data_IF_754100819244
#
_entry.id   IF_754100819244
#
_cell.length_a   1.000
_cell.length_b   1.000
_cell.length_c   1.000
_cell.angle_alpha   90.00
_cell.angle_beta   90.00
_cell.angle_gamma   90.00
#
_symmetry.space_group_name_H-M   'P 1'
#
loop_
_entity.id
_entity.type
_entity.pdbx_description
1 polymer ?
#
# COMPACT_ATOMS: atom_id res chain seq x y z
N UNK A 1 30.83 17.41 27.44
CA UNK A 1 29.33 17.42 26.63
C UNK A 1 29.63 17.40 25.04
N UNK A 2 30.99 18.39 24.59
CA UNK A 2 31.15 18.27 23.38
C UNK A 2 31.95 17.17 22.49
N UNK A 3 32.54 16.58 23.81
CA UNK A 3 34.26 15.52 22.82
C UNK A 3 33.35 14.36 22.64
N UNK A 4 31.90 13.78 23.31
CA UNK A 4 31.02 12.91 22.70
C UNK A 4 30.23 13.11 21.37
N UNK A 5 30.18 14.57 20.98
CA UNK A 5 29.79 14.01 19.63
C UNK A 5 31.11 14.05 18.63
N UNK A 6 31.90 14.32 18.88
CA UNK A 6 32.94 14.26 17.50
C UNK A 6 33.59 12.62 17.49
N UNK A 7 32.92 11.59 18.58
CA UNK A 7 33.38 10.13 18.35
C UNK A 7 32.03 9.72 17.83
N UNK A 8 31.38 9.84 17.30
CA UNK A 8 29.72 9.74 16.89
C UNK A 8 30.33 9.26 15.39
N UNK A 9 30.75 10.11 14.50
CA UNK A 9 31.41 10.26 13.13
C UNK A 9 32.65 9.58 12.39
N UNK A 10 33.25 8.54 13.47
CA UNK A 10 34.37 8.30 13.24
C UNK A 10 34.78 7.26 12.86
N UNK A 11 33.44 6.40 12.55
CA UNK A 11 33.10 5.05 11.93
C UNK A 11 33.44 5.07 10.47
N UNK A 12 34.69 4.76 10.49
CA UNK A 12 34.81 3.94 9.00
C UNK A 12 35.02 2.93 8.39
N UNK A 13 33.90 3.16 7.92
CA UNK A 13 33.08 1.59 7.72
C UNK A 13 34.05 0.83 6.71
N UNK A 14 34.15 -0.42 7.38
CA UNK A 14 35.08 -0.91 6.71
C UNK A 14 33.83 -2.05 5.77
N UNK A 15 35.10 -2.49 4.06
CA UNK A 15 34.08 -2.90 3.18
C UNK A 15 33.43 -3.93 4.01
N UNK A 16 32.43 -3.73 3.53
CA UNK A 16 31.39 -4.46 4.59
C UNK A 16 31.52 -6.49 3.59
N UNK A 17 32.24 -6.90 5.10
CA UNK A 17 32.35 -8.47 4.50
C UNK A 17 30.99 -9.20 4.34
N UNK A 18 30.88 -10.16 3.55
CA UNK A 18 29.91 -10.55 2.79
C UNK A 18 29.03 -11.66 4.01
N UNK A 19 30.06 -11.81 5.36
CA UNK A 19 29.41 -12.14 6.23
C UNK A 19 28.64 -11.14 7.59
N UNK A 20 29.44 -10.15 7.24
CA UNK A 20 28.76 -8.69 8.21
C UNK A 20 27.01 -8.72 7.63
N UNK A 21 27.13 -8.36 6.36
CA UNK A 21 25.95 -8.25 5.34
C UNK A 21 24.83 -9.27 5.61
N UNK A 22 25.33 -10.51 5.65
CA UNK A 22 24.70 -11.75 6.13
C UNK A 22 23.99 -11.51 7.07
N UNK A 23 24.83 -11.54 8.35
CA UNK A 23 24.83 -11.44 9.99
C UNK A 23 23.46 -9.80 9.68
N UNK A 24 23.54 -8.72 9.54
CA UNK A 24 23.23 -7.41 9.69
C UNK A 24 21.67 -8.27 8.80
N UNK A 25 21.83 -8.36 7.39
CA UNK A 25 20.23 -9.49 6.74
C UNK A 25 19.26 -10.36 7.68
N UNK A 26 20.29 -11.17 8.09
CA UNK A 26 19.13 -12.08 9.44
C UNK A 26 19.03 -11.32 10.33
N UNK A 27 19.89 -10.36 10.76
CA UNK A 27 19.23 -9.79 12.28
C UNK A 27 18.33 -8.54 11.81
N UNK A 28 17.52 -7.90 10.60
CA UNK A 28 17.09 -7.11 10.20
C UNK A 28 15.44 -8.32 9.84
N UNK A 29 15.82 -9.30 9.60
CA UNK A 29 14.53 -10.03 9.14
C UNK A 29 13.81 -10.63 10.51
N UNK A 30 15.00 -11.33 11.14
CA UNK A 30 14.53 -11.36 12.66
C UNK A 30 13.34 -10.79 13.19
N UNK A 31 14.16 -9.05 13.53
CA UNK A 31 13.10 -8.45 13.89
C UNK A 31 12.22 -7.82 13.69
N UNK A 32 11.87 -7.71 12.19
CA UNK A 32 10.49 -7.82 11.05
C UNK A 32 9.64 -9.32 11.70
N UNK A 33 10.14 -10.09 11.42
CA UNK A 33 9.21 -11.59 12.31
C UNK A 33 9.46 -11.30 13.43
N UNK A 34 9.41 -10.51 14.68
CA UNK A 34 10.00 -10.49 15.98
C UNK A 34 8.49 -9.34 16.05
N UNK A 35 8.41 -8.28 15.50
CA UNK A 35 7.46 -7.02 15.29
C UNK A 35 6.02 -7.87 14.56
N UNK A 36 6.10 -8.49 14.00
CA UNK A 36 4.49 -9.20 13.34
C UNK A 36 4.77 -8.45 12.00
N UNK A 37 5.52 -8.09 11.33
CA UNK A 37 5.15 -6.74 10.67
C UNK A 37 4.48 -7.64 9.08
N UNK A 38 4.96 -9.05 9.16
CA UNK A 38 4.38 -9.61 8.30
C UNK A 38 2.34 -9.45 8.41
N UNK A 39 2.31 -10.00 9.38
CA UNK A 39 0.79 -9.89 9.90
C UNK A 39 0.01 -8.40 9.78
N UNK A 40 0.80 -7.62 10.14
CA UNK A 40 0.35 -5.91 9.65
C UNK A 40 0.48 -5.58 8.82
N UNK A 41 1.21 -5.58 7.77
CA UNK A 41 1.02 -5.64 6.21
C UNK A 41 -0.10 -6.88 5.95
N UNK A 42 -0.46 -8.32 5.95
CA UNK A 42 -1.50 -8.74 5.88
C UNK A 42 -3.08 -7.63 6.18
N UNK A 43 -3.02 -7.09 7.53
CA UNK A 43 -4.02 -6.18 7.62
C UNK A 43 -4.19 -5.35 6.95
N UNK A 44 -3.24 -4.47 6.51
CA UNK A 44 -3.20 -3.46 5.50
C UNK A 44 -3.66 -4.19 4.27
N UNK A 45 -3.37 -4.79 3.48
CA UNK A 45 -3.44 -5.57 2.33
C UNK A 45 -5.36 -5.97 2.51
N UNK A 46 -6.09 -6.70 3.64
CA UNK A 46 -6.62 -7.20 3.81
C UNK A 46 -7.77 -5.93 4.10
N UNK A 47 -7.19 -4.80 4.49
CA UNK A 47 -8.35 -3.51 4.79
C UNK A 47 -8.17 -3.04 2.90
N UNK A 48 -7.27 -2.82 2.49
CA UNK A 48 -7.03 -2.00 1.17
C UNK A 48 -8.46 -2.86 0.23
N UNK A 49 -8.29 -4.21 0.17
CA UNK A 49 -9.12 -5.06 -0.72
C UNK A 49 -10.73 -5.35 -0.19
N UNK A 50 -10.77 -5.20 0.83
CA UNK A 50 -12.29 -5.11 1.37
C UNK A 50 -13.10 -3.53 1.45
N UNK A 51 -12.27 -2.42 1.85
CA UNK A 51 -13.01 -1.49 1.54
C UNK A 51 -13.01 -0.81 0.34
N UNK A 52 -12.53 -1.33 -0.40
CA UNK A 52 -12.36 -0.44 -1.86
C UNK A 52 -13.68 -0.50 -2.74
N UNK A 53 -14.45 -1.67 -2.28
CA UNK A 53 -15.79 -1.84 -2.81
C UNK A 53 -16.56 -0.10 -2.26
N UNK A 54 -16.80 0.05 -0.77
CA UNK A 54 -17.58 0.46 -0.16
C UNK A 54 -17.20 2.01 0.01
N UNK A 55 -15.33 2.66 -0.24
CA UNK A 55 -14.94 3.68 -0.30
C UNK A 55 -15.77 4.23 -1.92
N UNK A 56 -15.40 3.36 -3.11
CA UNK A 56 -15.64 4.00 -3.73
C UNK A 56 -17.28 4.23 -4.12
N UNK A 57 -18.26 3.83 -3.56
CA UNK A 57 -19.27 3.77 -3.41
C UNK A 57 -19.47 5.58 -2.89
N UNK A 58 -18.89 5.49 -2.13
CA UNK A 58 -18.76 7.38 -1.03
C UNK A 58 -18.30 8.16 -2.30
N UNK A 59 -17.31 7.58 -2.97
CA UNK A 59 -16.20 8.40 -3.77
C UNK A 59 -17.41 9.15 -5.05
N UNK A 60 -18.19 8.21 -6.08
CA UNK A 60 -18.97 8.09 -6.86
C UNK A 60 -20.20 8.91 -6.44
N UNK A 61 -20.46 8.69 -4.71
CA UNK A 61 -21.91 9.57 -4.39
C UNK A 61 -21.61 10.71 -4.26
N UNK A 62 -20.52 10.92 -3.67
CA UNK A 62 -20.00 12.95 -3.56
C UNK A 62 -20.01 13.61 -4.96
N UNK A 63 -19.31 12.12 -5.86
CA UNK A 63 -18.75 13.38 -7.46
C UNK A 63 -20.07 13.01 -8.10
N UNK A 64 -21.07 12.47 -8.08
CA UNK A 64 -22.43 12.68 -8.44
C UNK A 64 -23.73 13.50 -7.97
N UNK A 65 -22.54 14.47 -7.23
CA UNK A 65 -23.94 15.82 -6.78
C UNK A 65 -23.13 16.68 -7.74
N UNK A 66 -22.29 16.91 -8.35
CA UNK A 66 -21.67 17.62 -9.63
C UNK A 66 -21.91 16.88 -10.87
N UNK A 67 -21.23 15.46 -11.37
CA UNK A 67 -21.30 14.90 -12.64
C UNK A 67 -22.54 13.83 -12.57
N UNK A 68 -22.35 13.37 -13.52
CA UNK A 68 -23.22 12.30 -13.73
C UNK A 68 -22.78 10.99 -13.45
N UNK A 69 -23.50 10.17 -12.72
CA UNK A 69 -22.67 9.13 -11.69
C UNK A 69 -22.21 8.16 -13.04
N UNK A 70 -22.68 7.71 -13.94
CA UNK A 70 -22.00 6.75 -15.36
C UNK A 70 -20.71 7.63 -15.74
N UNK A 71 -20.48 8.94 -15.96
CA UNK A 71 -19.11 9.57 -16.43
C UNK A 71 -18.00 9.08 -15.50
N UNK A 72 -18.47 9.30 -14.07
CA UNK A 72 -17.52 9.35 -12.90
C UNK A 72 -17.36 8.01 -12.79
N UNK A 73 -18.60 6.68 -13.09
CA UNK A 73 -17.65 5.38 -13.03
C UNK A 73 -17.22 4.78 -13.99
N UNK A 74 -17.39 5.87 -15.74
CA UNK A 74 -16.24 5.26 -16.28
C UNK A 74 -14.84 5.92 -15.85
N UNK A 75 -14.88 6.94 -15.76
CA UNK A 75 -13.51 7.80 -16.24
C UNK A 75 -12.56 6.94 -14.76
N UNK A 76 -13.34 6.44 -13.71
CA UNK A 76 -12.30 5.70 -12.46
C UNK A 76 -11.99 4.44 -12.85
N UNK A 77 -12.71 3.68 -13.53
CA UNK A 77 -12.41 2.44 -14.18
C UNK A 77 -11.32 2.31 -15.12
N UNK A 78 -11.32 3.62 -16.08
CA UNK A 78 -9.77 4.00 -17.10
C UNK A 78 -8.67 4.04 -16.17
N UNK A 79 -9.09 4.94 -15.36
CA UNK A 79 -7.70 5.12 -14.67
C UNK A 79 -7.16 4.16 -13.67
N UNK A 80 -7.62 3.01 -12.97
CA UNK A 80 -7.58 2.27 -12.44
C UNK A 80 -6.66 1.06 -13.83
N UNK A 81 -7.58 1.13 -14.70
CA UNK A 81 -6.89 0.46 -15.84
C UNK A 81 -5.72 0.54 -16.36
N UNK A 82 -4.97 2.25 -16.34
CA UNK A 82 -3.94 2.72 -16.72
C UNK A 82 -3.23 2.83 -15.90
N UNK A 83 -3.25 2.69 -14.21
CA UNK A 83 -2.54 2.60 -13.10
C UNK A 83 -2.31 1.20 -12.83
N UNK A 84 -3.11 0.39 -12.63
CA UNK A 84 -2.86 -1.34 -11.93
C UNK A 84 -2.89 -1.97 -13.08
N UNK A 85 -3.70 -1.85 -14.13
CA UNK A 85 -3.68 -2.75 -14.79
C UNK A 85 -5.30 -3.30 -15.63
N UNK A 86 -5.66 -3.94 -16.25
CA UNK A 86 -6.82 -4.36 -16.77
C UNK A 86 -7.86 -5.24 -16.02
N UNK A 87 -7.14 -5.96 -15.52
CA UNK A 87 -7.65 -6.96 -14.58
C UNK A 87 -8.13 -6.18 -12.95
N UNK A 88 -7.35 -5.70 -12.68
CA UNK A 88 -7.62 -5.09 -11.69
C UNK A 88 -8.92 -3.57 -11.63
N UNK A 89 -9.28 -3.46 -13.20
CA UNK A 89 -9.97 -2.38 -13.71
C UNK A 89 -11.44 -3.42 -13.62
N UNK A 90 -11.30 -4.57 -14.23
CA UNK A 90 -12.23 -5.27 -14.14
C UNK A 90 -12.60 -5.67 -12.92
N UNK A 91 -12.05 -5.76 -12.34
CA UNK A 91 -12.35 -6.16 -10.57
C UNK A 91 -13.22 -5.28 -10.10
N UNK A 92 -12.55 -3.99 -10.28
CA UNK A 92 -13.30 -3.11 -9.58
C UNK A 92 -14.61 -2.52 -10.36
N UNK A 93 -14.60 -2.46 -11.52
CA UNK A 93 -16.06 -2.47 -12.34
C UNK A 93 -17.37 -3.68 -11.94
N UNK A 94 -16.70 -4.66 -11.19
CA UNK A 94 -17.62 -5.98 -10.85
C UNK A 94 -18.01 -5.47 -9.26
N UNK A 95 -17.52 -4.77 -8.58
CA UNK A 95 -17.31 -4.48 -7.62
C UNK A 95 -18.23 -3.67 -7.70
N UNK A 96 -18.09 -2.18 -8.02
CA UNK A 96 -19.57 -1.22 -8.50
C UNK A 96 -20.56 -1.74 -8.72
N UNK A 97 -20.55 -2.67 -9.95
CA UNK A 97 -22.06 -3.27 -10.47
C UNK A 97 -22.99 -4.33 -9.22
N UNK A 98 -22.10 -4.98 -8.29
CA UNK A 98 -22.42 -5.29 -7.25
C UNK A 98 -23.04 -4.55 -6.26
N UNK A 99 -22.09 -3.63 -5.97
CA UNK A 99 -22.64 -2.59 -4.62
C UNK A 99 -23.90 -2.03 -4.98
N UNK A 100 -24.05 -1.64 -6.72
CA UNK A 100 -25.25 -0.83 -7.51
C UNK A 100 -26.62 -1.41 -7.09
N UNK A 101 -26.62 -3.02 -7.13
CA UNK A 101 -27.67 -3.81 -7.25
C UNK A 101 -28.06 -4.58 -5.43
N UNK A 102 -27.43 -4.09 -4.45
CA UNK A 102 -27.66 -3.59 -2.98
C UNK A 102 -28.62 -2.72 -2.88
N UNK A 103 -28.81 -1.89 -3.30
CA UNK A 103 -29.68 -0.56 -2.64
C UNK A 103 -30.97 -0.71 -3.70
#
# INVERSE_FOLDING_TARGET
MLAYACRLTADNHPDMTPKEFWSISRQSVKAWLDDDASSMGAAIAFYTVFSIAPLLVIVIAVAGIVWEREAVQGEIVGQIGEVVGRDAAATVQSLLQASAVSG
#
